data_IF_971060327574
#
_entry.id   IF_971060327574
#
_cell.length_a   1.000
_cell.length_b   1.000
_cell.length_c   1.000
_cell.angle_alpha   90.00
_cell.angle_beta   90.00
_cell.angle_gamma   90.00
#
_symmetry.space_group_name_H-M   'P 1'
#
loop_
_entity.id
_entity.type
_entity.pdbx_description
1 polymer ?
#
# COMPACT_ATOMS: atom_id res chain seq x y z
N UNK A 1 6.36 -22.86 11.37
CA UNK A 1 5.65 -20.96 11.50
C UNK A 1 7.10 -20.56 10.07
N UNK A 2 6.30 -19.60 9.90
CA UNK A 2 7.16 -18.62 8.97
C UNK A 2 8.24 -17.90 9.83
N UNK A 3 9.37 -17.11 9.48
CA UNK A 3 10.59 -16.63 10.35
C UNK A 3 10.24 -15.23 9.81
N UNK A 4 9.77 -15.18 8.79
CA UNK A 4 9.74 -13.44 8.65
C UNK A 4 9.08 -12.52 8.93
N UNK A 5 9.34 -11.23 8.56
CA UNK A 5 8.56 -10.34 9.52
C UNK A 5 7.34 -9.81 8.84
N UNK A 6 7.17 -10.26 7.52
CA UNK A 6 5.51 -10.35 6.95
C UNK A 6 4.94 -11.67 6.63
N UNK A 7 3.98 -11.80 7.26
CA UNK A 7 3.31 -13.07 7.43
C UNK A 7 1.80 -13.24 7.40
N UNK A 8 1.49 -11.85 6.41
CA UNK A 8 0.10 -12.57 5.76
C UNK A 8 0.14 -12.85 4.57
N UNK A 9 -0.91 -14.32 4.82
CA UNK A 9 -1.15 -14.93 3.98
C UNK A 9 -1.32 -14.53 2.99
N UNK A 10 -2.28 -13.83 2.15
CA UNK A 10 -3.25 -13.38 0.94
C UNK A 10 -1.43 -12.69 0.22
N UNK A 11 -0.92 -11.33 1.25
CA UNK A 11 0.13 -10.42 0.68
C UNK A 11 1.24 -11.39 0.30
N UNK A 12 1.19 -12.30 0.97
CA UNK A 12 2.98 -13.22 0.85
C UNK A 12 2.41 -13.87 -0.04
N UNK A 13 1.42 -14.51 -0.97
CA UNK A 13 1.15 -15.06 -2.46
C UNK A 13 0.91 -14.07 -3.41
N UNK A 14 0.28 -12.94 -3.01
CA UNK A 14 0.24 -12.08 -4.11
C UNK A 14 1.84 -11.94 -4.64
N UNK A 15 2.44 -11.14 -3.88
CA UNK A 15 4.06 -10.50 -3.56
C UNK A 15 5.06 -12.07 -4.44
N UNK A 16 4.43 -12.86 -4.42
CA UNK A 16 5.36 -14.41 -4.66
C UNK A 16 4.77 -14.71 -6.18
N UNK A 17 4.06 -14.18 -6.46
CA UNK A 17 3.28 -14.11 -8.23
C UNK A 17 3.76 -12.82 -8.60
N UNK A 18 3.97 -11.75 -8.13
CA UNK A 18 4.86 -10.84 -8.88
C UNK A 18 5.53 -10.86 -9.49
N UNK A 19 5.54 -10.18 -10.77
CA UNK A 19 6.85 -10.49 -11.21
C UNK A 19 7.74 -9.15 -11.61
N UNK A 20 8.87 -8.47 -12.62
CA UNK A 20 9.27 -7.32 -12.66
C UNK A 20 8.32 -6.21 -13.58
N UNK A 21 8.61 -4.82 -12.31
CA UNK A 21 7.51 -3.84 -12.92
C UNK A 21 5.91 -4.30 -12.36
N UNK A 22 5.87 -5.39 -11.52
CA UNK A 22 4.47 -5.23 -10.55
C UNK A 22 4.64 -3.96 -9.73
N UNK A 23 3.15 -3.67 -9.65
CA UNK A 23 3.06 -2.62 -8.73
C UNK A 23 1.99 -3.11 -7.58
N UNK A 24 2.15 -2.45 -6.13
CA UNK A 24 1.88 -2.63 -4.95
C UNK A 24 0.77 -1.04 -4.69
N UNK A 25 -0.67 -1.09 -4.53
CA UNK A 25 -0.96 -0.07 -3.79
C UNK A 25 -0.80 0.15 -2.81
N UNK A 26 -0.34 0.98 -1.76
CA UNK A 26 -0.77 0.74 0.04
C UNK A 26 -1.54 2.37 0.77
N UNK A 27 -3.04 2.53 0.69
CA UNK A 27 -4.24 2.81 0.57
C UNK A 27 -4.21 3.08 1.87
N UNK A 28 -4.99 4.14 2.31
CA UNK A 28 -5.82 4.19 3.48
C UNK A 28 -7.17 3.98 3.57
N UNK A 29 -7.80 4.42 4.29
CA UNK A 29 -9.30 3.81 4.38
C UNK A 29 -10.33 5.14 3.29
N UNK A 30 -9.75 5.91 2.81
CA UNK A 30 -10.24 7.07 2.01
C UNK A 30 -10.10 6.83 1.07
N UNK A 31 -9.20 6.00 0.26
CA UNK A 31 -8.57 5.46 -1.06
C UNK A 31 -9.84 4.88 -1.56
N UNK A 32 -10.65 4.88 -2.65
CA UNK A 32 -11.44 4.19 -3.30
C UNK A 32 -11.34 2.94 -3.64
N UNK A 33 -10.75 1.97 -3.02
CA UNK A 33 -9.86 0.89 -3.41
C UNK A 33 -11.04 -0.24 -4.19
N UNK A 34 -11.79 -0.69 -3.73
CA UNK A 34 -12.95 -0.76 -4.25
C UNK A 34 -13.13 -0.98 -6.04
N UNK A 35 -13.44 0.13 -6.26
CA UNK A 35 -14.05 1.22 -7.21
C UNK A 35 -13.14 1.41 -8.31
N UNK A 36 -11.61 1.72 -7.94
CA UNK A 36 -10.55 2.22 -9.17
C UNK A 36 -9.40 1.06 -8.91
N UNK A 37 -9.70 0.25 -8.44
CA UNK A 37 -8.49 -1.35 -8.75
C UNK A 37 -8.53 -1.15 -10.35
N UNK A 38 -7.65 -2.35 -10.67
CA UNK A 38 -7.09 -2.51 -12.08
C UNK A 38 -8.09 -3.85 -12.25
N UNK A 39 -8.44 -4.17 -12.97
CA UNK A 39 -9.25 -5.91 -13.54
C UNK A 39 -8.07 -6.93 -13.03
N UNK A 40 -6.87 -6.69 -12.72
CA UNK A 40 -5.83 -7.92 -12.21
C UNK A 40 -5.77 -7.46 -10.83
N UNK A 41 -5.73 -6.43 -10.36
CA UNK A 41 -5.29 -5.95 -9.36
C UNK A 41 -6.22 -7.01 -8.18
N UNK A 42 -5.18 -7.66 -7.11
CA UNK A 42 -5.94 -7.81 -5.80
C UNK A 42 -6.40 -7.20 -4.93
N UNK A 43 -7.50 -6.83 -4.00
CA UNK A 43 -7.81 -5.79 -2.90
C UNK A 43 -7.27 -6.92 -2.13
N UNK A 44 -6.39 -6.40 -0.75
CA UNK A 44 -6.44 -7.09 0.77
C UNK A 44 -6.62 -5.67 1.43
N UNK A 45 -7.47 -6.03 2.09
CA UNK A 45 -8.10 -5.20 3.39
C UNK A 45 -7.52 -5.76 4.17
N UNK A 46 -6.88 -4.99 5.37
CA UNK A 46 -6.25 -4.64 6.93
C UNK A 46 -6.65 -4.01 7.58
N UNK A 47 -7.64 -3.19 7.22
CA UNK A 47 -8.22 -2.18 8.29
C UNK A 47 -8.92 -2.70 9.63
N UNK A 48 -8.39 -2.81 10.84
CA UNK A 48 -9.82 -3.18 11.61
C UNK A 48 -10.42 -2.15 12.66
N UNK A 49 -9.18 -1.03 12.72
CA UNK A 49 -10.02 0.06 13.35
C UNK A 49 -8.62 1.37 12.73
N UNK A 50 -8.85 2.80 12.76
CA UNK A 50 -8.11 3.68 12.71
C UNK A 50 -6.84 3.60 13.35
N UNK A 51 -5.95 3.90 12.86
CA UNK A 51 -4.12 3.73 13.24
C UNK A 51 -4.14 2.13 13.29
N UNK A 52 -5.36 1.07 12.90
CA UNK A 52 -4.48 -0.26 13.13
C UNK A 52 -5.09 -1.24 11.83
N UNK A 53 -3.78 -1.50 11.24
CA UNK A 53 -2.38 -1.05 10.83
C UNK A 53 -2.44 0.09 9.75
N UNK A 54 -1.13 0.91 9.95
CA UNK A 54 -1.17 2.34 9.43
C UNK A 54 -0.24 1.84 8.21
N UNK A 55 -0.53 2.81 7.00
CA UNK A 55 0.31 2.56 5.54
C UNK A 55 1.68 2.30 5.72
N UNK A 56 2.33 3.05 6.65
CA UNK A 56 3.69 3.07 7.40
C UNK A 56 4.46 1.37 7.73
N UNK A 57 3.23 1.27 8.58
CA UNK A 57 3.53 -0.01 9.34
C UNK A 57 3.76 -1.67 8.21
N UNK A 58 2.38 -1.18 7.44
CA UNK A 58 2.70 -2.24 6.05
C UNK A 58 3.73 -1.90 4.95
N UNK A 59 4.10 -0.60 4.92
CA UNK A 59 5.27 -0.92 3.84
C UNK A 59 6.41 -1.35 4.69
N UNK A 60 6.98 -1.22 5.57
CA UNK A 60 7.91 -1.60 6.39
C UNK A 60 7.69 -2.87 6.55
N UNK A 61 6.78 -3.80 6.40
CA UNK A 61 6.76 -4.84 5.87
C UNK A 61 6.49 -5.87 5.04
N UNK A 62 6.32 -4.99 3.90
CA UNK A 62 6.65 -5.50 2.36
C UNK A 62 8.07 -5.32 1.92
N UNK A 63 8.86 -3.75 2.65
CA UNK A 63 10.54 -3.73 2.94
C UNK A 63 11.03 -4.83 2.62
N UNK A 64 10.32 -5.44 3.70
CA UNK A 64 11.47 -6.76 4.03
C UNK A 64 11.51 -7.95 3.55
N UNK A 65 10.33 -8.13 2.23
CA UNK A 65 10.04 -9.38 1.93
C UNK A 65 10.24 -9.24 0.22
N UNK A 66 10.03 -8.01 -0.54
CA UNK A 66 10.15 -7.42 -1.84
C UNK A 66 11.30 -6.43 -1.83
N UNK A 67 12.14 -6.68 -2.79
CA UNK A 67 13.09 -5.47 -3.54
C UNK A 67 11.99 -3.98 -4.20
N UNK A 68 12.12 -3.10 -4.40
CA UNK A 68 11.44 -2.09 -4.38
C UNK A 68 12.60 -1.23 -5.14
N UNK A 69 11.96 -0.97 -6.88
CA UNK A 69 12.82 -0.23 -8.02
C UNK A 69 12.60 1.23 -7.60
N UNK A 70 10.89 1.59 -7.49
CA UNK A 70 10.56 2.69 -7.16
C UNK A 70 9.58 3.23 -6.38
N UNK A 71 9.60 3.83 -5.65
CA UNK A 71 8.47 4.40 -4.90
C UNK A 71 7.59 5.85 -5.51
N UNK A 72 6.47 5.74 -5.30
CA UNK A 72 5.29 6.62 -6.02
C UNK A 72 4.23 7.17 -4.44
N UNK A 73 4.56 8.32 -4.05
CA UNK A 73 3.59 8.89 -2.99
C UNK A 73 2.33 9.90 -3.69
N UNK A 74 1.17 9.63 -3.19
CA UNK A 74 0.07 10.40 -3.44
C UNK A 74 0.26 11.79 -2.71
N UNK A 75 0.60 13.16 -2.97
CA UNK A 75 1.12 14.59 -2.68
C UNK A 75 0.34 15.40 -3.22
N UNK A 76 -0.45 16.16 -2.19
CA UNK A 76 -0.84 17.62 -3.10
C UNK A 76 0.22 18.38 -4.32
N UNK A 77 0.17 18.39 -5.64
CA UNK A 77 0.83 19.22 -6.32
C UNK A 77 0.99 20.49 -5.17
N UNK A 78 2.56 21.14 -5.21
CA UNK A 78 2.58 22.39 -4.47
C UNK A 78 1.78 23.34 -5.55
N UNK A 79 1.57 23.58 -6.29
CA UNK A 79 0.30 24.50 -7.54
C UNK A 79 -1.08 24.21 -7.18
N UNK A 80 -0.96 22.95 -6.32
CA UNK A 80 -2.36 22.66 -6.84
C UNK A 80 -3.55 23.83 -5.45
N UNK A 81 -4.37 24.16 -5.39
CA UNK A 81 -5.65 25.30 -4.41
C UNK A 81 -5.63 24.24 -2.72
N UNK A 82 -5.60 23.18 -3.05
CA UNK A 82 -5.39 22.41 -1.88
C UNK A 82 -4.16 22.07 -0.95
N UNK A 83 -2.63 22.46 -1.26
CA UNK A 83 -1.54 22.45 -0.90
C UNK A 83 -1.61 23.43 -0.05
N UNK A 84 -2.09 24.31 0.14
CA UNK A 84 -2.68 25.26 1.26
C UNK A 84 -2.76 25.07 2.52
N UNK A 85 -3.51 23.94 2.81
CA UNK A 85 -4.07 23.16 3.86
C UNK A 85 -3.52 22.02 4.44
N UNK A 86 -2.22 22.40 3.74
CA UNK A 86 -1.08 20.94 4.56
C UNK A 86 -1.93 19.84 3.74
N UNK A 87 -0.84 18.20 4.37
CA UNK A 87 -1.34 17.03 3.96
C UNK A 87 -2.83 16.48 4.28
N UNK A 88 -3.78 16.34 3.85
CA UNK A 88 -4.73 15.83 4.79
C UNK A 88 -4.32 15.06 5.71
N UNK A 89 -5.25 15.01 6.86
CA UNK A 89 -4.87 14.67 8.34
C UNK A 89 -4.78 13.21 8.59
#
# INVERSE_FOLDING_TARGET
>A
MLKTQLLHPDILRVCAQAGHHAKILIADGNYPASTKKGPNAELVCLNLAPGCVTVAQVLRALLSAVPVDFVNTMGIPADDSYAKFGEPP
#
